data_IF_997027369519
#
_entry.id   IF_997027369519
#
_cell.length_a   1.000
_cell.length_b   1.000
_cell.length_c   1.000
_cell.angle_alpha   90.00
_cell.angle_beta   90.00
_cell.angle_gamma   90.00
#
_symmetry.space_group_name_H-M   'P 1'
#
loop_
_entity.id
_entity.type
_entity.pdbx_description
1 polymer ?
#
# COMPACT_ATOMS: atom_id res chain seq x y z
N UNK A 1 -42.39 -14.02 15.72
CA UNK A 1 -40.63 -13.44 16.47
C UNK A 1 -39.94 -14.25 16.03
N UNK A 2 -39.01 -13.99 14.72
CA UNK A 2 -37.82 -14.49 14.51
C UNK A 2 -36.77 -14.12 15.76
N UNK A 3 -35.69 -15.46 16.15
CA UNK A 3 -34.80 -15.19 17.39
C UNK A 3 -33.41 -14.44 16.34
N UNK A 4 -32.97 -13.26 16.98
CA UNK A 4 -31.72 -12.88 16.49
C UNK A 4 -30.42 -13.70 16.49
N UNK A 5 -30.28 -14.44 15.62
CA UNK A 5 -28.92 -14.99 15.93
C UNK A 5 -27.80 -14.36 16.60
N UNK A 6 -27.27 -14.08 17.64
CA UNK A 6 -26.09 -13.27 18.50
C UNK A 6 -24.65 -13.89 17.33
N UNK A 7 -24.32 -13.39 16.44
CA UNK A 7 -23.14 -13.27 15.82
C UNK A 7 -21.70 -13.10 16.82
N UNK A 8 -21.83 -14.06 17.86
CA UNK A 8 -19.85 -13.90 18.34
C UNK A 8 -19.77 -15.40 19.36
N UNK A 9 -18.24 -15.68 19.52
CA UNK A 9 -17.95 -16.54 20.29
C UNK A 9 -18.64 -16.58 21.76
N UNK A 10 -19.38 -17.24 22.31
CA UNK A 10 -20.14 -17.47 23.56
C UNK A 10 -18.76 -17.04 24.46
N UNK A 11 -19.12 -16.36 25.41
CA UNK A 11 -18.21 -15.38 26.66
C UNK A 11 -18.35 -16.86 27.75
N UNK A 12 -17.17 -17.31 28.23
CA UNK A 12 -16.68 -18.18 28.95
C UNK A 12 -16.98 -17.82 30.18
N UNK A 13 -17.25 -18.47 31.07
CA UNK A 13 -17.77 -18.45 32.33
C UNK A 13 -16.02 -17.91 32.89
N UNK A 14 -16.45 -17.36 34.53
CA UNK A 14 -15.15 -17.08 35.03
C UNK A 14 -14.71 -18.48 35.23
N UNK A 15 -15.19 -19.36 35.75
CA UNK A 15 -15.00 -20.60 36.53
C UNK A 15 -13.85 -20.76 34.90
N UNK A 16 -14.35 -21.12 34.01
CA UNK A 16 -14.53 -21.78 32.62
C UNK A 16 -12.59 -21.04 32.47
N UNK A 17 -12.99 -19.59 32.64
CA UNK A 17 -11.39 -18.81 32.21
C UNK A 17 -10.65 -18.80 33.59
N UNK A 18 -11.04 -19.36 34.94
CA UNK A 18 -9.61 -20.04 35.75
C UNK A 18 -9.38 -21.16 35.50
N UNK A 19 -10.05 -21.88 35.31
CA UNK A 19 -9.92 -23.68 35.27
C UNK A 19 -8.68 -23.49 33.42
N UNK A 20 -8.92 -22.55 32.69
CA UNK A 20 -8.06 -22.40 31.56
C UNK A 20 -6.60 -21.66 32.05
N UNK A 21 -6.98 -20.68 32.57
CA UNK A 21 -5.57 -20.12 33.25
C UNK A 21 -4.55 -20.93 34.28
N UNK A 22 -5.56 -22.03 34.83
CA UNK A 22 -4.79 -23.07 35.41
C UNK A 22 -4.12 -24.14 34.85
N UNK A 23 -4.71 -24.45 33.67
CA UNK A 23 -3.86 -25.34 32.94
C UNK A 23 -3.18 -24.76 31.91
N UNK A 24 -2.61 -23.61 31.46
CA UNK A 24 -1.80 -22.89 30.97
C UNK A 24 -0.25 -22.93 31.85
N UNK A 25 -0.81 -22.57 33.14
CA UNK A 25 0.13 -22.50 34.51
C UNK A 25 1.05 -24.06 34.49
N UNK A 26 0.32 -24.86 34.49
CA UNK A 26 0.24 -26.53 34.28
C UNK A 26 0.86 -26.85 33.03
N UNK A 27 0.80 -26.04 31.82
CA UNK A 27 1.88 -26.58 30.47
C UNK A 27 0.96 -27.40 30.04
N UNK A 28 -0.12 -27.94 30.31
CA UNK A 28 -1.68 -28.65 29.42
C UNK A 28 -2.20 -27.92 28.29
N UNK A 29 -2.08 -26.49 28.59
CA UNK A 29 -2.20 -26.27 27.03
C UNK A 29 -0.99 -25.03 26.65
N UNK A 30 -1.49 -24.98 25.18
CA UNK A 30 -0.33 -24.02 24.54
C UNK A 30 -0.45 -22.53 25.41
N UNK A 31 0.38 -21.67 25.92
CA UNK A 31 0.62 -20.45 26.07
C UNK A 31 0.57 -19.90 25.16
N UNK A 32 -0.36 -19.04 24.16
CA UNK A 32 -0.50 -18.37 23.16
C UNK A 32 -0.10 -17.06 23.27
N UNK A 33 1.53 -17.09 23.44
CA UNK A 33 1.93 -15.63 23.50
C UNK A 33 1.44 -14.69 22.08
N UNK A 34 1.15 -14.03 22.34
CA UNK A 34 1.21 -13.00 21.15
C UNK A 34 2.14 -12.50 20.37
N UNK A 35 2.02 -13.06 19.38
CA UNK A 35 3.62 -12.40 18.56
C UNK A 35 4.10 -10.66 18.90
N UNK A 36 5.48 -10.74 19.92
CA UNK A 36 5.50 -8.99 20.19
C UNK A 36 4.87 -8.63 18.84
N UNK A 37 3.91 -7.59 18.94
CA UNK A 37 3.56 -6.73 17.93
C UNK A 37 4.48 -5.57 17.90
N UNK A 38 5.35 -5.48 18.74
CA UNK A 38 6.36 -4.37 18.79
C UNK A 38 7.59 -4.58 17.83
N UNK A 39 7.46 -4.20 16.45
CA UNK A 39 8.64 -4.19 15.28
C UNK A 39 9.62 -3.53 15.92
N UNK A 40 10.53 -4.45 16.77
CA UNK A 40 11.63 -4.29 17.10
C UNK A 40 13.05 -3.99 16.05
N UNK A 41 13.33 -2.76 15.63
CA UNK A 41 14.46 -2.92 14.45
C UNK A 41 15.61 -3.42 15.34
N UNK A 42 16.20 -4.68 14.70
CA UNK A 42 17.54 -5.16 15.39
C UNK A 42 18.78 -4.05 15.54
N UNK A 43 19.38 -4.19 16.56
CA UNK A 43 20.82 -3.57 16.78
C UNK A 43 21.74 -3.38 15.58
N UNK A 44 21.50 -1.90 15.59
CA UNK A 44 22.35 -1.44 14.00
C UNK A 44 21.38 -1.80 12.66
N UNK A 45 20.56 -1.87 12.21
CA UNK A 45 19.44 -1.72 11.32
C UNK A 45 19.12 -0.12 10.99
N UNK A 46 18.68 0.77 11.89
CA UNK A 46 19.02 2.17 11.51
C UNK A 46 19.97 2.63 11.28
N UNK A 47 21.35 2.27 11.67
CA UNK A 47 22.91 2.94 11.04
C UNK A 47 22.98 2.14 9.68
N UNK A 48 22.68 0.99 9.53
CA UNK A 48 22.48 0.24 7.88
C UNK A 48 21.64 1.18 7.12
N UNK A 49 20.54 1.20 7.35
CA UNK A 49 19.50 1.92 6.89
C UNK A 49 19.86 3.56 5.93
N UNK A 50 20.15 4.22 7.01
CA UNK A 50 20.68 5.68 7.24
C UNK A 50 22.08 5.56 6.35
N UNK A 51 23.10 5.04 6.25
CA UNK A 51 23.95 4.95 5.58
C UNK A 51 23.69 4.65 3.95
N UNK A 52 22.60 3.88 3.52
CA UNK A 52 22.60 3.12 2.56
C UNK A 52 21.97 4.13 1.79
N UNK A 53 20.90 5.37 2.64
CA UNK A 53 20.07 6.48 1.86
C UNK A 53 20.84 7.39 1.60
N UNK A 54 22.66 7.73 2.64
CA UNK A 54 23.36 8.92 2.41
C UNK A 54 24.21 8.54 1.18
N UNK A 55 24.40 7.16 1.15
CA UNK A 55 25.24 6.75 -0.08
C UNK A 55 24.58 6.94 -1.04
N UNK A 56 23.53 6.55 -1.23
CA UNK A 56 22.58 7.20 -2.39
C UNK A 56 22.44 8.36 -2.99
N UNK A 57 22.20 9.35 -1.65
CA UNK A 57 21.72 10.57 -2.17
C UNK A 57 23.15 11.64 -2.37
N UNK A 58 24.28 10.93 -2.06
CA UNK A 58 25.46 11.33 -2.13
C UNK A 58 26.34 11.48 -3.34
N UNK A 59 25.45 10.86 -3.90
CA UNK A 59 25.84 10.14 -5.58
C UNK A 59 26.30 11.56 -6.59
N UNK A 60 27.72 11.74 -7.10
CA UNK A 60 27.70 12.98 -8.25
C UNK A 60 26.52 12.94 -9.52
N UNK A 61 26.42 14.09 -9.24
CA UNK A 61 25.53 14.58 -10.57
C UNK A 61 25.40 13.98 -12.22
N UNK A 62 24.45 13.12 -12.25
CA UNK A 62 24.30 12.79 -14.06
C UNK A 62 23.70 13.67 -15.11
N UNK A 63 24.21 13.27 -16.12
CA UNK A 63 23.40 14.13 -17.05
C UNK A 63 22.11 13.17 -17.41
N UNK A 64 21.32 13.91 -16.32
CA UNK A 64 19.46 13.55 -16.68
C UNK A 64 18.78 13.21 -17.68
N UNK A 65 19.51 14.28 -19.13
CA UNK A 65 19.02 14.39 -20.60
C UNK A 65 19.55 13.25 -21.28
N UNK A 66 20.33 12.67 -20.24
CA UNK A 66 20.41 11.35 -21.49
C UNK A 66 20.21 9.91 -20.39
N UNK A 67 19.62 9.33 -21.62
CA UNK A 67 19.29 7.90 -21.05
C UNK A 67 20.00 6.50 -20.63
N UNK A 68 21.20 6.41 -21.28
CA UNK A 68 22.09 5.68 -21.26
C UNK A 68 23.24 6.18 -19.71
N UNK A 69 23.33 7.09 -19.04
CA UNK A 69 23.37 7.78 -17.72
C UNK A 69 22.33 7.93 -16.80
N UNK A 70 21.34 7.71 -16.96
CA UNK A 70 19.84 7.27 -16.03
C UNK A 70 19.99 5.40 -15.81
N UNK A 71 20.13 4.77 -17.10
CA UNK A 71 19.94 3.70 -16.81
C UNK A 71 21.70 2.84 -16.18
N UNK A 72 22.54 3.48 -16.11
CA UNK A 72 23.91 3.17 -15.30
C UNK A 72 23.14 3.87 -14.05
N UNK A 73 22.76 4.47 -13.68
CA UNK A 73 22.78 4.97 -12.59
C UNK A 73 22.04 4.25 -11.98
N UNK A 74 20.91 3.96 -12.51
CA UNK A 74 19.57 2.63 -12.13
C UNK A 74 20.38 1.43 -11.12
N UNK A 75 21.20 1.06 -12.55
CA UNK A 75 21.62 -0.37 -12.53
C UNK A 75 22.88 -0.74 -11.21
N UNK A 76 23.71 0.69 -11.06
CA UNK A 76 24.35 0.70 -9.87
C UNK A 76 23.37 0.76 -8.84
N UNK A 77 22.53 1.73 -8.64
CA UNK A 77 21.44 1.48 -7.57
C UNK A 77 21.19 -0.09 -7.16
N UNK A 78 21.01 -0.86 -7.88
CA UNK A 78 20.67 -2.30 -7.63
C UNK A 78 21.59 -3.24 -7.17
N UNK A 79 23.19 -2.79 -8.12
CA UNK A 79 23.67 -3.53 -7.62
C UNK A 79 24.29 -2.64 -6.25
N UNK A 80 23.86 -1.83 -5.66
CA UNK A 80 24.24 -0.98 -4.30
C UNK A 80 23.08 -1.70 -3.28
N UNK A 81 22.16 -1.98 -3.92
CA UNK A 81 21.29 -2.22 -2.78
C UNK A 81 21.34 -4.11 -2.88
N UNK A 82 22.11 -4.59 -3.38
CA UNK A 82 22.44 -6.27 -3.48
C UNK A 82 23.44 -6.12 -2.54
N UNK A 83 25.21 -5.22 -3.06
CA UNK A 83 25.60 -5.38 -1.99
C UNK A 83 25.71 -5.42 -0.58
N UNK A 84 24.46 -4.26 -0.19
CA UNK A 84 24.43 -3.70 1.09
C UNK A 84 23.13 -4.70 1.38
N UNK A 85 22.71 -5.83 1.19
CA UNK A 85 21.52 -6.60 2.05
C UNK A 85 20.74 -5.48 2.17
N UNK A 86 19.88 -4.64 0.69
CA UNK A 86 19.18 -3.47 1.13
C UNK A 86 18.00 -3.86 0.13
N UNK A 87 16.75 -3.35 0.42
CA UNK A 87 16.20 -4.06 -0.70
C UNK A 87 15.69 -2.44 -1.01
N UNK A 88 15.64 -2.56 -2.51
CA UNK A 88 15.43 -1.11 -3.31
C UNK A 88 13.86 -1.25 -3.15
N UNK A 89 14.19 0.55 -3.56
CA UNK A 89 12.90 1.28 -3.47
C UNK A 89 13.10 2.29 -4.49
N UNK A 90 11.40 2.66 -4.52
CA UNK A 90 11.30 4.05 -5.71
C UNK A 90 11.74 5.16 -4.79
N UNK A 91 11.45 5.88 -3.96
CA UNK A 91 12.42 6.63 -3.42
C UNK A 91 14.12 6.62 -3.32
N UNK A 92 14.52 5.32 -3.20
CA UNK A 92 16.19 5.44 -3.05
C UNK A 92 16.44 4.89 -4.82
N UNK A 93 15.73 4.77 -6.20
CA UNK A 93 15.95 5.13 -7.26
C UNK A 93 15.85 6.83 -7.44
N UNK A 94 14.75 7.41 -7.01
CA UNK A 94 14.67 8.87 -6.90
C UNK A 94 16.10 9.91 -6.19
N UNK A 95 16.48 9.04 -5.75
CA UNK A 95 17.87 9.67 -4.60
C UNK A 95 19.01 9.58 -5.21
N UNK A 96 19.31 8.29 -6.02
CA UNK A 96 20.13 7.91 -6.60
C UNK A 96 20.66 8.82 -8.03
N UNK A 97 19.32 8.95 -8.35
CA UNK A 97 19.24 9.76 -9.72
C UNK A 97 19.56 11.74 -9.71
N UNK A 98 19.09 11.68 -8.20
CA UNK A 98 18.83 13.34 -7.81
C UNK A 98 17.61 13.98 -8.20
N UNK A 99 16.42 13.26 -8.76
CA UNK A 99 15.13 13.54 -9.28
C UNK A 99 14.11 13.29 -8.13
N UNK A 100 12.90 14.24 -8.26
CA UNK A 100 12.12 14.03 -7.32
C UNK A 100 11.00 12.53 -8.01
N UNK A 101 9.84 12.21 -6.87
CA UNK A 101 9.32 11.25 -7.54
C UNK A 101 8.11 11.69 -8.85
N UNK A 102 7.59 12.78 -8.48
CA UNK A 102 6.49 13.02 -9.91
C UNK A 102 7.38 12.78 -11.15
N UNK A 103 8.89 13.33 -11.03
CA UNK A 103 9.29 13.69 -12.31
C UNK A 103 9.96 12.06 -12.59
N UNK A 104 9.98 10.88 -12.01
CA UNK A 104 9.93 9.94 -12.33
C UNK A 104 8.78 9.03 -12.72
N UNK A 105 7.58 9.66 -12.00
CA UNK A 105 6.64 8.93 -12.16
C UNK A 105 6.19 9.88 -14.14
N UNK A 106 6.35 11.02 -14.68
CA UNK A 106 6.47 11.47 -15.82
C UNK A 106 6.91 10.65 -16.59
N UNK A 107 8.52 10.31 -16.24
CA UNK A 107 9.22 9.57 -17.39
C UNK A 107 8.46 7.65 -17.64
N UNK A 108 8.34 7.58 -16.24
CA UNK A 108 7.26 6.09 -16.63
C UNK A 108 5.74 6.00 -17.45
N UNK A 109 5.27 7.12 -17.65
CA UNK A 109 3.90 7.58 -18.37
C UNK A 109 4.51 7.77 -19.70
N UNK A 110 5.73 8.45 -20.11
CA UNK A 110 6.05 8.95 -21.21
C UNK A 110 5.34 10.46 -21.39
N UNK A 111 5.20 10.98 -20.40
CA UNK A 111 4.69 12.31 -21.10
C UNK A 111 5.67 13.40 -21.34
N UNK A 112 7.30 13.23 -20.42
CA UNK A 112 7.64 14.80 -20.34
C UNK A 112 9.10 14.13 -21.29
N UNK A 113 9.80 12.93 -21.30
CA UNK A 113 11.21 12.74 -21.48
C UNK A 113 11.10 11.28 -22.79
N UNK A 114 11.71 11.33 -23.37
CA UNK A 114 12.20 10.25 -24.83
C UNK A 114 11.55 9.38 -24.23
N UNK A 115 11.50 8.17 -25.15
CA UNK A 115 10.98 7.17 -25.17
C UNK A 115 12.73 6.14 -24.92
N UNK A 116 13.26 6.57 -24.69
CA UNK A 116 14.61 5.72 -24.26
C UNK A 116 14.66 5.68 -23.08
N UNK A 117 14.21 7.16 -22.12
CA UNK A 117 13.74 7.01 -20.61
C UNK A 117 12.81 6.41 -20.00
N UNK A 118 11.53 6.64 -20.86
CA UNK A 118 10.90 5.61 -20.98
C UNK A 118 11.00 4.07 -20.47
N UNK A 119 11.38 3.61 -21.40
CA UNK A 119 12.36 2.23 -21.46
C UNK A 119 13.04 1.55 -20.45
N UNK A 120 13.52 2.77 -19.79
CA UNK A 120 14.53 2.25 -18.88
C UNK A 120 13.64 2.73 -17.46
N UNK A 121 13.52 3.50 -17.10
CA UNK A 121 12.33 3.68 -16.30
C UNK A 121 10.96 2.77 -16.40
N UNK A 122 10.79 1.90 -17.18
CA UNK A 122 9.71 0.87 -16.79
C UNK A 122 10.71 -0.20 -16.57
N UNK A 123 11.68 -0.69 -17.25
CA UNK A 123 12.35 -2.04 -16.90
C UNK A 123 13.05 -1.70 -15.73
N UNK A 124 13.18 -0.69 -14.99
CA UNK A 124 13.44 -0.54 -13.60
C UNK A 124 12.77 -0.94 -12.37
N UNK A 125 11.01 -0.50 -12.72
CA UNK A 125 10.33 -0.96 -12.41
C UNK A 125 9.43 -2.35 -12.14
N UNK A 126 9.85 -2.88 -13.42
CA UNK A 126 9.40 -4.23 -13.64
C UNK A 126 10.53 -4.84 -12.65
N UNK A 127 11.34 -5.00 -12.45
CA UNK A 127 12.88 -5.60 -11.68
C UNK A 127 12.48 -5.30 -10.02
N UNK A 128 11.84 -3.57 -9.76
CA UNK A 128 11.00 -3.79 -8.80
C UNK A 128 9.63 -4.37 -8.04
N UNK A 129 8.92 -4.64 -9.35
CA UNK A 129 7.36 -5.60 -8.69
C UNK A 129 7.80 -7.18 -9.15
N UNK A 130 9.05 -7.60 -9.57
CA UNK A 130 8.88 -8.92 -9.85
C UNK A 130 10.01 -9.17 -8.22
N UNK A 131 10.98 -8.04 -7.73
CA UNK A 131 11.23 -8.60 -6.48
C UNK A 131 10.45 -8.61 -5.08
N UNK A 132 9.52 -8.08 -5.38
CA UNK A 132 8.15 -7.31 -4.12
C UNK A 132 7.58 -8.45 -4.40
N UNK A 133 7.10 -9.31 -5.61
CA UNK A 133 6.33 -10.61 -5.77
C UNK A 133 7.11 -11.54 -5.16
N UNK A 134 8.63 -11.57 -5.26
CA UNK A 134 9.64 -12.79 -4.53
C UNK A 134 9.27 -11.85 -3.04
N UNK A 135 9.22 -11.09 -2.52
CA UNK A 135 9.22 -10.79 -1.32
C UNK A 135 8.13 -11.02 -0.43
N UNK A 136 6.58 -10.67 -1.26
CA UNK A 136 5.71 -11.29 -0.71
C UNK A 136 5.24 -12.82 -0.76
N UNK A 137 6.02 -14.17 -1.72
CA UNK A 137 5.79 -15.22 -1.62
C UNK A 137 6.34 -15.94 -0.63
N UNK A 138 7.77 -15.30 -0.42
CA UNK A 138 8.65 -16.01 0.59
C UNK A 138 8.47 -15.10 2.36
N UNK A 139 7.36 -14.92 2.04
CA UNK A 139 7.08 -14.24 3.84
C UNK A 139 8.19 -12.94 4.24
N UNK A 140 8.97 -12.32 3.23
CA UNK A 140 9.80 -11.11 3.43
C UNK A 140 9.09 -9.90 4.36
N UNK A 141 7.77 -9.65 3.84
CA UNK A 141 7.66 -8.15 3.88
C UNK A 141 5.76 -8.57 4.82
N UNK A 142 5.87 -7.87 5.62
CA UNK A 142 4.45 -7.90 6.22
C UNK A 142 3.80 -7.96 5.18
N UNK A 143 2.43 -8.85 4.73
CA UNK A 143 1.46 -8.83 3.74
C UNK A 143 0.51 -7.76 4.05
N UNK A 144 0.22 -6.89 5.43
CA UNK A 144 -0.63 -5.86 5.37
C UNK A 144 -0.05 -4.66 4.40
N UNK A 145 1.53 -4.08 5.37
CA UNK A 145 2.39 -3.22 4.83
C UNK A 145 2.55 -3.67 3.01
N UNK A 146 2.58 -5.09 3.17
CA UNK A 146 3.05 -5.10 1.39
C UNK A 146 1.56 -4.97 0.47
N UNK A 147 0.13 -5.80 0.79
CA UNK A 147 -0.48 -5.00 -0.07
C UNK A 147 -1.30 -3.88 -0.07
N UNK A 148 -0.94 -2.85 1.16
CA UNK A 148 -0.97 -1.10 1.01
C UNK A 148 -0.04 -0.57 0.30
N UNK A 149 1.28 -0.97 0.47
CA UNK A 149 2.45 -0.53 -0.60
C UNK A 149 1.82 -0.52 -1.98
N UNK A 150 1.50 -1.52 -2.32
CA UNK A 150 1.11 -2.50 -3.86
C UNK A 150 0.40 -1.44 -4.60
N UNK A 151 -0.75 -1.38 -3.37
CA UNK A 151 -2.29 -0.69 -4.18
C UNK A 151 -1.71 0.96 -4.49
N UNK A 152 -0.73 2.06 -3.04
CA UNK A 152 -0.70 3.01 -3.37
C UNK A 152 0.49 3.44 -3.89
N UNK A 153 1.44 2.73 -3.98
CA UNK A 153 2.79 3.40 -4.28
C UNK A 153 3.23 3.10 -5.51
N UNK A 154 3.17 1.73 -6.39
CA UNK A 154 3.72 1.45 -7.55
C UNK A 154 2.94 0.60 -8.50
N UNK A 155 2.17 -0.43 -8.18
CA UNK A 155 1.92 -1.74 -8.98
C UNK A 155 0.37 -1.08 -9.30
N UNK A 156 -0.24 0.00 -9.40
CA UNK A 156 -1.31 0.12 -9.67
C UNK A 156 -2.44 -1.37 -9.24
N UNK A 157 -2.60 -2.06 -8.48
CA UNK A 157 -3.22 -3.50 -7.98
C UNK A 157 -4.16 -2.20 -7.50
N UNK A 158 -5.37 -2.09 -7.78
CA UNK A 158 -6.68 -1.89 -7.22
C UNK A 158 -7.70 -3.23 -6.90
N UNK A 159 -8.30 -2.79 -5.93
CA UNK A 159 -9.64 -3.61 -5.36
C UNK A 159 -10.47 -3.51 -6.84
N UNK A 160 -10.89 -4.65 -7.28
CA UNK A 160 -12.35 -4.39 -8.31
C UNK A 160 -13.00 -4.72 -7.00
N UNK A 161 -13.90 -3.04 -7.50
CA UNK A 161 -14.96 -2.64 -6.87
C UNK A 161 -16.01 -2.99 -7.53
N UNK A 162 -16.38 -3.97 -7.90
CA UNK A 162 -18.03 -4.23 -8.27
C UNK A 162 -19.12 -3.51 -7.62
N UNK A 163 -19.24 -2.22 -8.22
CA UNK A 163 -20.01 -1.26 -7.86
C UNK A 163 -21.54 -2.07 -8.88
N UNK A 164 -22.17 -3.34 -8.14
CA UNK A 164 -23.51 -3.42 -8.57
C UNK A 164 -24.57 -2.32 -8.39
N UNK A 165 -24.14 -1.26 -9.87
CA UNK A 165 -25.23 -0.56 -9.50
C UNK A 165 -27.07 -0.92 -10.16
N UNK A 166 -27.52 -1.87 -8.95
CA UNK A 166 -28.73 -2.32 -9.26
C UNK A 166 -29.85 -0.65 -9.66
N UNK A 167 -30.13 -0.76 -10.65
CA UNK A 167 -31.11 0.45 -11.11
C UNK A 167 -31.79 0.56 -10.18
N UNK A 168 -32.46 1.60 -9.22
CA UNK A 168 -33.43 1.51 -8.65
C UNK A 168 -34.33 2.19 -9.51
N UNK A 169 -35.21 0.50 -10.16
CA UNK A 169 -36.04 0.37 -10.91
C UNK A 169 -37.57 0.19 -10.03
N UNK A 170 -38.02 0.85 -9.30
CA UNK A 170 -38.64 1.64 -8.51
C UNK A 170 -39.30 2.78 -9.33
N UNK A 171 -40.06 2.55 -10.34
CA UNK A 171 -41.23 3.06 -10.89
C UNK A 171 -41.71 4.62 -10.05
N UNK A 172 -41.41 5.65 -9.75
CA UNK A 172 -42.06 6.35 -9.15
C UNK A 172 -43.36 6.76 -9.46
N UNK A 173 -44.23 6.64 -8.62
CA UNK A 173 -45.76 6.15 -8.72
C UNK A 173 -45.55 7.82 -9.10
N UNK A 174 -47.31 8.14 -9.51
CA UNK A 174 -47.53 9.37 -10.01
C UNK A 174 -47.76 10.06 -8.88
N UNK A 175 -48.25 9.37 -7.61
CA UNK A 175 -48.42 10.53 -6.74
C UNK A 175 -46.87 10.19 -5.95
N UNK A 176 -45.73 9.91 -6.20
CA UNK A 176 -44.27 10.49 -5.78
C UNK A 176 -44.00 11.52 -6.65
N UNK A 177 -44.36 11.40 -7.60
CA UNK A 177 -43.93 12.87 -8.52
C UNK A 177 -44.35 13.91 -8.14
N UNK A 178 -46.28 14.03 -7.80
CA UNK A 178 -46.77 14.96 -6.99
C UNK A 178 -46.29 15.70 -5.72
N UNK A 179 -46.31 14.95 -5.02
CA UNK A 179 -45.17 15.13 -3.53
C UNK A 179 -43.83 15.36 -4.07
N UNK A 180 -42.91 15.12 -4.69
CA UNK A 180 -41.67 15.71 -5.16
C UNK A 180 -42.16 17.22 -5.53
N UNK A 181 -42.82 17.21 -6.32
CA UNK A 181 -43.00 18.40 -7.32
C UNK A 181 -43.67 20.05 -5.62
N UNK A 182 -44.40 19.23 -5.16
CA UNK A 182 -45.09 20.31 -4.04
C UNK A 182 -43.76 20.38 -2.45
N UNK A 183 -43.16 19.42 -2.61
CA UNK A 183 -41.84 19.93 -1.85
C UNK A 183 -40.76 20.86 -2.40
N UNK A 184 -40.89 20.95 -3.66
CA UNK A 184 -39.88 22.36 -4.41
C UNK A 184 -40.89 23.38 -4.50
N UNK A 185 -41.78 23.57 -4.48
CA UNK A 185 -42.74 24.64 -4.55
C UNK A 185 -42.86 25.35 -3.17
N UNK A 186 -42.54 24.34 -1.87
CA UNK A 186 -42.45 24.57 -0.56
C UNK A 186 -40.74 25.83 -0.58
N UNK A 187 -39.66 25.42 -1.38
CA UNK A 187 -38.49 26.10 -0.70
C UNK A 187 -38.71 27.27 -1.23
N UNK A 188 -37.68 28.15 -0.23
CA UNK A 188 -37.89 29.61 -0.39
C UNK A 188 -36.91 29.78 -1.77
N UNK A 189 -37.45 30.99 -2.60
CA UNK A 189 -36.70 31.38 -3.39
C UNK A 189 -35.20 31.84 -3.09
N UNK A 190 -34.42 31.22 -3.47
CA UNK A 190 -32.99 31.68 -2.91
C UNK A 190 -32.67 33.55 -3.74
N UNK A 191 -32.51 34.01 -2.73
CA UNK A 191 -32.08 35.55 -2.85
C UNK A 191 -30.36 35.44 -3.63
N UNK A 192 -30.70 35.83 -4.89
CA UNK A 192 -29.33 35.49 -5.27
C UNK A 192 -28.84 36.87 -4.86
N UNK A 193 -27.60 36.72 -4.03
CA UNK A 193 -26.85 37.83 -3.77
C UNK A 193 -25.27 37.93 -4.06
#
# INVERSE_FOLDING_TARGET
>A
MSEEKKRGRPRLSDEEKKERALKRQNGELPTYTRPDRTIQADPGDNSKYIRHALATMNMPPIDISNAEEVKGRLFWYFGHCADNDMKPTVNGMCNALGIHRDTLHTWRTGEFRSNSHQAVVVQAYRILEELWEDYMLNGKVNPVSGIFLAKNLFYGYSDKQEVVVTPNTAQLSPGDLEAIDAKYDELPDGDDE
#
